data_IF_836157380008
#
_entry.id   IF_836157380008
#
_cell.length_a   1.000
_cell.length_b   1.000
_cell.length_c   1.000
_cell.angle_alpha   90.00
_cell.angle_beta   90.00
_cell.angle_gamma   90.00
#
_symmetry.space_group_name_H-M   'P 1'
#
loop_
_entity.id
_entity.type
_entity.pdbx_description
1 polymer ?
#
# COMPACT_ATOMS: atom_id res chain seq x y z
N UNK A 1 -15.14 -2.81 -43.70
CA UNK A 1 -14.74 -1.64 -42.97
C UNK A 1 -14.98 -1.81 -41.77
N UNK A 2 -13.71 -1.26 -41.05
CA UNK A 2 -12.89 -1.31 -39.74
C UNK A 2 -13.80 -1.79 -38.18
N UNK A 3 -13.59 -2.85 -37.69
CA UNK A 3 -14.13 -3.30 -36.85
C UNK A 3 -13.30 -2.56 -35.68
N UNK A 4 -13.89 -1.70 -35.49
CA UNK A 4 -13.35 -0.66 -34.46
C UNK A 4 -13.02 -1.35 -33.04
N UNK A 5 -11.99 -1.36 -32.65
CA UNK A 5 -11.46 -1.43 -31.25
C UNK A 5 -12.45 -1.93 -30.10
N UNK A 6 -12.47 -3.30 -30.03
CA UNK A 6 -12.87 -4.11 -28.58
C UNK A 6 -11.84 -3.23 -27.92
N UNK A 7 -12.22 -3.21 -27.07
CA UNK A 7 -11.55 -2.52 -25.37
C UNK A 7 -11.53 -3.77 -25.35
N UNK A 8 -10.16 -3.93 -24.38
CA UNK A 8 -9.85 -4.96 -23.79
C UNK A 8 -10.55 -5.20 -22.18
N UNK A 9 -11.09 -5.82 -22.14
CA UNK A 9 -11.91 -6.61 -20.62
C UNK A 9 -11.06 -6.29 -19.57
N UNK A 10 -10.94 -5.23 -18.56
CA UNK A 10 -10.42 -5.38 -17.95
C UNK A 10 -10.72 -6.73 -16.91
N UNK A 11 -9.67 -7.68 -16.39
CA UNK A 11 -10.18 -8.81 -15.60
C UNK A 11 -9.61 -8.22 -14.26
N UNK A 12 -11.12 -7.94 -13.50
CA UNK A 12 -11.30 -7.53 -12.75
C UNK A 12 -10.76 -8.48 -11.11
N UNK A 13 -10.55 -9.93 -11.48
CA UNK A 13 -10.35 -10.83 -10.63
C UNK A 13 -8.75 -10.13 -10.47
N UNK A 14 -8.20 -10.12 -11.30
CA UNK A 14 -6.20 -9.98 -11.29
C UNK A 14 -6.35 -8.41 -11.03
N UNK A 15 -6.72 -7.71 -11.27
CA UNK A 15 -6.76 -6.33 -10.62
C UNK A 15 -7.33 -6.34 -8.72
N UNK A 16 -7.85 -7.10 -8.77
CA UNK A 16 -8.13 -7.22 -7.24
C UNK A 16 -6.80 -8.05 -6.40
N UNK A 17 -6.63 -8.94 -6.85
CA UNK A 17 -5.52 -9.68 -6.74
C UNK A 17 -4.18 -8.62 -6.27
N UNK A 18 -3.88 -7.73 -7.70
CA UNK A 18 -2.75 -6.59 -7.65
C UNK A 18 -3.22 -5.64 -6.51
N UNK A 19 -4.19 -5.12 -6.42
CA UNK A 19 -4.69 -4.60 -5.21
C UNK A 19 -4.62 -5.19 -4.25
N UNK A 20 -4.93 -5.86 -3.73
CA UNK A 20 -5.13 -6.62 -2.77
C UNK A 20 -3.20 -6.98 -2.27
N UNK A 21 -2.27 -7.17 -3.26
CA UNK A 21 -0.52 -7.38 -2.92
C UNK A 21 -0.14 -6.01 -2.46
N UNK A 22 -1.00 -4.94 -3.07
CA UNK A 22 -0.09 -3.45 -3.05
C UNK A 22 -0.59 -2.91 -2.01
N UNK A 23 -1.92 -3.67 -1.27
CA UNK A 23 -2.54 -3.06 0.09
C UNK A 23 -1.71 -3.49 1.80
N UNK A 24 -0.78 -4.62 1.21
CA UNK A 24 -0.24 -5.69 2.08
C UNK A 24 1.32 -4.94 2.59
N UNK A 25 1.55 -4.45 1.11
CA UNK A 25 2.49 -4.05 0.97
C UNK A 25 3.05 -2.57 1.51
N UNK A 26 1.87 -1.68 1.13
CA UNK A 26 1.72 -0.46 1.96
C UNK A 26 0.95 -0.69 3.40
N UNK A 27 1.02 -1.42 3.64
CA UNK A 27 0.30 -1.38 5.44
C UNK A 27 2.07 -1.82 5.60
N UNK A 28 3.32 -2.63 5.27
CA UNK A 28 4.55 -3.21 5.51
C UNK A 28 5.28 -1.71 5.46
N UNK A 29 5.23 -1.42 4.75
CA UNK A 29 5.94 0.07 4.39
C UNK A 29 5.56 1.26 5.27
N UNK A 30 4.16 1.27 5.90
CA UNK A 30 4.12 2.31 6.81
C UNK A 30 4.34 1.71 8.10
N UNK A 31 4.20 0.31 8.38
CA UNK A 31 4.47 0.17 10.08
C UNK A 31 5.83 -0.12 10.00
N UNK A 32 6.50 -0.18 9.25
CA UNK A 32 8.07 0.47 8.88
C UNK A 32 8.69 1.40 8.87
N UNK A 33 7.91 2.33 8.12
CA UNK A 33 8.14 3.75 8.51
C UNK A 33 7.60 4.27 9.94
N UNK A 34 6.77 4.20 10.58
CA UNK A 34 6.66 3.69 11.85
C UNK A 34 7.67 3.43 12.76
N UNK A 35 8.18 2.67 12.66
CA UNK A 35 9.00 1.84 13.53
C UNK A 35 10.53 2.80 13.13
N UNK A 36 10.96 3.17 12.33
CA UNK A 36 11.95 3.77 11.66
C UNK A 36 11.90 5.33 12.42
N UNK A 37 11.24 5.73 12.32
CA UNK A 37 10.23 7.11 12.99
C UNK A 37 10.96 7.48 14.49
N UNK A 38 10.59 6.09 15.45
CA UNK A 38 10.82 6.25 16.75
C UNK A 38 12.07 5.60 16.93
N UNK A 39 12.62 4.76 16.07
CA UNK A 39 13.98 4.82 15.98
C UNK A 39 15.12 5.82 15.77
N UNK A 40 15.16 6.69 14.66
CA UNK A 40 15.14 8.17 14.39
C UNK A 40 15.21 8.89 15.36
N UNK A 41 14.36 8.99 15.94
CA UNK A 41 14.26 10.32 17.25
C UNK A 41 15.15 9.95 17.92
N UNK A 42 15.97 9.38 17.93
CA UNK A 42 17.14 8.98 19.25
C UNK A 42 18.68 9.45 18.23
N UNK A 43 18.26 9.99 17.09
CA UNK A 43 19.07 10.27 15.72
C UNK A 43 19.63 11.67 15.20
N UNK A 44 20.52 12.09 15.06
CA UNK A 44 20.84 13.74 14.95
C UNK A 44 19.79 14.12 13.15
N UNK A 45 19.56 12.93 12.63
CA UNK A 45 18.17 13.18 11.28
C UNK A 45 17.35 14.29 11.37
N UNK A 46 16.68 15.11 10.42
CA UNK A 46 15.79 15.82 10.47
C UNK A 46 14.10 15.09 10.75
N UNK A 47 13.81 15.37 11.99
CA UNK A 47 12.59 14.63 12.51
C UNK A 47 10.88 15.21 11.66
N UNK A 48 11.57 16.41 10.89
CA UNK A 48 10.50 16.62 9.83
C UNK A 48 10.42 15.93 9.02
N UNK A 49 11.54 15.48 7.89
CA UNK A 49 11.28 14.54 7.01
C UNK A 49 11.12 13.17 7.37
N UNK A 50 11.47 12.46 8.59
CA UNK A 50 11.26 11.38 8.78
C UNK A 50 9.57 11.06 9.39
N UNK A 51 8.91 11.93 9.55
CA UNK A 51 7.36 12.18 9.81
C UNK A 51 6.95 12.45 8.43
N UNK A 52 7.50 13.27 7.90
CA UNK A 52 6.96 13.46 6.15
C UNK A 52 6.88 11.78 5.18
N UNK A 53 7.91 10.88 5.62
CA UNK A 53 7.81 10.15 4.96
C UNK A 53 6.70 9.23 5.65
N UNK A 54 6.74 8.83 7.05
CA UNK A 54 5.70 8.17 7.37
C UNK A 54 4.27 8.54 7.03
N UNK A 55 3.96 10.11 7.01
CA UNK A 55 2.79 10.50 6.80
C UNK A 55 2.52 9.99 5.66
N UNK A 56 3.33 10.00 4.41
CA UNK A 56 3.35 9.57 3.01
C UNK A 56 2.85 8.15 2.53
N UNK A 57 3.68 7.23 3.83
CA UNK A 57 3.52 6.10 3.71
C UNK A 57 2.26 5.58 3.95
N UNK A 58 1.71 6.29 5.51
CA UNK A 58 -0.06 6.24 6.02
C UNK A 58 -1.05 6.64 4.86
N UNK A 59 -0.57 7.63 4.38
CA UNK A 59 -1.48 8.20 2.96
C UNK A 59 -1.75 7.39 2.27
N UNK A 60 -0.48 6.44 1.10
CA UNK A 60 -0.81 5.65 -0.02
C UNK A 60 -1.74 4.41 0.87
N UNK A 61 -1.02 3.93 2.20
CA UNK A 61 -2.38 2.67 2.52
C UNK A 61 -3.67 3.19 2.99
N UNK A 62 -4.00 4.12 3.24
CA UNK A 62 -5.45 4.36 3.59
C UNK A 62 -6.08 4.49 2.33
N UNK A 63 -5.33 5.37 1.14
CA UNK A 63 -5.52 5.79 -0.15
C UNK A 63 -6.13 3.91 -0.94
N UNK A 64 -5.18 2.64 -0.63
CA UNK A 64 -5.40 1.74 -1.56
C UNK A 64 -6.69 0.86 -0.53
N UNK A 65 -6.93 1.07 0.48
CA UNK A 65 -7.73 0.68 1.62
C UNK A 65 -9.47 1.08 1.07
N UNK A 66 -9.33 2.47 0.68
CA UNK A 66 -10.67 3.46 0.32
C UNK A 66 -10.79 2.37 -0.75
N UNK A 67 -10.05 2.75 -2.02
CA UNK A 67 -10.39 1.87 -3.21
C UNK A 67 -10.92 0.64 -3.45
N UNK A 68 -10.15 -0.13 -2.21
CA UNK A 68 -10.89 -1.62 -1.78
C UNK A 68 -11.99 -1.98 -1.07
N UNK A 69 -12.57 -0.82 -0.49
CA UNK A 69 -14.16 -0.57 0.50
C UNK A 69 -14.72 -0.35 -1.22
N UNK A 70 -14.25 0.79 -2.05
CA UNK A 70 -15.36 1.35 -3.14
C UNK A 70 -15.61 -0.14 -3.75
N UNK A 71 -14.60 -1.32 -4.21
CA UNK A 71 -15.02 -2.80 -4.70
C UNK A 71 -15.03 -3.66 -4.11
N UNK A 72 -16.20 -3.84 -2.73
CA UNK A 72 -16.57 -4.59 -1.99
C UNK A 72 -15.16 -5.44 -2.05
N UNK A 73 -14.15 -5.22 -2.00
CA UNK A 73 -13.32 -6.33 -1.51
C UNK A 73 -13.49 -6.24 -0.21
N UNK A 74 -13.39 -8.03 0.44
CA UNK A 74 -13.40 -8.63 1.87
C UNK A 74 -11.97 -8.91 1.77
N UNK A 75 -10.85 -8.39 2.23
CA UNK A 75 -9.56 -8.43 1.86
C UNK A 75 -9.06 -9.26 3.22
N UNK A 76 -8.09 -10.12 3.26
CA UNK A 76 -7.72 -10.69 4.36
C UNK A 76 -6.30 -9.80 4.65
N UNK A 77 -6.34 -8.34 4.86
CA UNK A 77 -5.09 -7.41 5.15
C UNK A 77 -4.37 -7.83 6.80
N UNK A 78 -4.46 -9.04 7.05
CA UNK A 78 -3.67 -9.70 8.31
C UNK A 78 -2.35 -10.36 8.66
N UNK A 79 -1.40 -9.13 7.54
CA UNK A 79 -0.03 -9.39 7.64
C UNK A 79 0.14 -8.86 9.56
N UNK A 80 0.91 -9.70 10.01
CA UNK A 80 1.22 -9.95 11.02
C UNK A 80 2.68 -9.70 10.86
N UNK A 81 3.60 -9.17 11.17
CA UNK A 81 4.67 -8.27 11.16
C UNK A 81 6.02 -9.86 10.73
N UNK A 82 5.81 -10.04 9.34
CA UNK A 82 7.25 -11.13 8.93
C UNK A 82 7.29 -10.24 7.54
N UNK A 83 8.61 -10.11 7.02
CA UNK A 83 9.15 -10.00 6.14
C UNK A 83 11.16 -9.59 6.11
N UNK A 84 11.73 -11.01 7.45
CA UNK A 84 13.46 -10.60 6.84
C UNK A 84 13.54 -10.99 5.55
N UNK A 85 13.89 -9.81 4.34
CA UNK A 85 14.42 -9.87 3.00
C UNK A 85 14.40 -11.35 3.21
N UNK A 86 13.89 -12.03 1.79
CA UNK A 86 13.78 -12.15 0.57
C UNK A 86 14.68 -11.58 -0.16
#
# INVERSE_FOLDING_TARGET
MFNMFKRPKVDTAAYDERLNKAIDQAKFDFEKAKMSEVALFESDIDPRLIKAETAKARQKYFFLLRVARQRDMKGHWSTAFIHPEI
#
